data_IF_485258296082
#
_entry.id   IF_485258296082
#
_cell.length_a   1.000
_cell.length_b   1.000
_cell.length_c   1.000
_cell.angle_alpha   90.00
_cell.angle_beta   90.00
_cell.angle_gamma   90.00
#
_symmetry.space_group_name_H-M   'P 1'
#
loop_
_entity.id
_entity.type
_entity.pdbx_description
1 polymer ?
#
# COMPACT_ATOMS: atom_id res chain seq x y z
N UNK A 1 4.31 11.97 15.27
CA UNK A 1 4.54 10.43 14.79
C UNK A 1 3.36 9.64 13.86
N UNK A 2 3.57 9.42 13.12
CA UNK A 2 2.34 8.88 12.91
C UNK A 2 1.27 7.66 13.69
N UNK A 3 -0.26 8.11 13.48
CA UNK A 3 -0.83 6.74 14.06
C UNK A 3 -1.74 5.76 13.18
N UNK A 4 -1.79 5.08 12.81
CA UNK A 4 -2.31 4.11 12.58
C UNK A 4 -4.09 4.18 13.01
N UNK A 5 -4.52 4.55 11.88
CA UNK A 5 -6.33 4.94 11.60
C UNK A 5 -6.88 3.49 10.92
N UNK A 6 -6.70 2.43 10.23
CA UNK A 6 -6.80 1.26 9.71
C UNK A 6 -5.82 0.39 9.68
N UNK A 7 -6.22 -1.04 9.74
CA UNK A 7 -5.69 -2.06 9.78
C UNK A 7 -5.29 -2.69 7.97
N UNK A 8 -4.35 -3.55 7.89
CA UNK A 8 -3.84 -3.21 6.17
C UNK A 8 -5.46 -4.74 5.47
N UNK A 9 -5.91 -5.12 6.60
CA UNK A 9 -7.32 -6.17 6.39
C UNK A 9 -8.29 -5.38 5.91
N UNK A 10 -8.78 -4.26 6.39
CA UNK A 10 -10.19 -3.62 6.90
C UNK A 10 -10.51 -3.00 5.38
N UNK A 11 -9.20 -2.45 4.76
CA UNK A 11 -9.89 -1.00 3.49
C UNK A 11 -10.85 -2.16 2.26
N UNK A 12 -11.82 -1.81 1.52
CA UNK A 12 -12.54 -2.09 0.96
C UNK A 12 -13.11 -1.09 -0.05
N UNK A 13 -14.07 -1.56 -1.35
CA UNK A 13 -13.50 -0.45 -2.50
C UNK A 13 -14.81 0.99 -1.85
N UNK A 14 -15.34 0.59 -0.63
CA UNK A 14 -16.17 1.70 -0.15
C UNK A 14 -15.33 2.89 1.00
N UNK A 15 -14.17 2.73 0.63
CA UNK A 15 -13.04 3.75 1.65
C UNK A 15 -12.53 4.49 0.45
N UNK A 16 -12.49 4.40 -0.71
CA UNK A 16 -11.82 5.00 -1.87
C UNK A 16 -12.18 6.49 -2.02
N UNK A 17 -10.92 6.79 -1.88
CA UNK A 17 -10.86 8.54 -1.98
C UNK A 17 -10.42 9.24 -0.23
N UNK A 18 -10.70 8.20 0.94
CA UNK A 18 -10.23 8.69 1.83
C UNK A 18 -9.08 8.45 2.19
N UNK A 19 -8.17 9.50 3.14
CA UNK A 19 -7.01 9.48 3.61
C UNK A 19 -6.75 8.59 5.31
N UNK A 20 -6.03 7.52 4.97
CA UNK A 20 -5.90 6.68 5.78
C UNK A 20 -4.02 6.29 5.95
N UNK A 21 -3.95 5.98 7.38
CA UNK A 21 -2.59 5.61 7.88
C UNK A 21 -2.60 3.84 8.14
N UNK A 22 -1.98 3.17 7.79
CA UNK A 22 -1.73 2.12 7.64
C UNK A 22 -0.23 1.85 8.62
N UNK A 23 0.19 0.60 9.38
CA UNK A 23 1.39 0.15 9.83
C UNK A 23 1.45 -1.15 9.71
N UNK A 24 2.46 -1.62 9.30
CA UNK A 24 3.08 -3.14 9.35
C UNK A 24 4.86 -3.43 8.93
N UNK A 25 4.69 -4.78 8.16
CA UNK A 25 5.25 -5.43 7.58
C UNK A 25 5.70 -5.42 6.23
N UNK A 26 6.97 -5.00 5.52
CA UNK A 26 7.05 -4.99 3.80
C UNK A 26 6.49 -7.20 3.77
N UNK A 27 5.84 -7.10 3.18
CA UNK A 27 5.50 -8.45 3.00
C UNK A 27 6.70 -9.03 1.00
N UNK A 28 6.04 -8.08 0.60
CA UNK A 28 6.96 -8.23 -0.78
C UNK A 28 6.99 -6.81 -1.32
N UNK A 29 7.69 -6.24 -1.79
CA UNK A 29 8.51 -5.16 -2.81
C UNK A 29 8.55 -6.11 -3.94
N UNK A 30 7.96 -4.97 -5.27
CA UNK A 30 8.12 -5.61 -6.04
C UNK A 30 8.36 -3.37 -6.81
N UNK A 31 9.75 -3.48 -7.70
CA UNK A 31 10.56 -2.56 -8.60
C UNK A 31 10.09 -2.66 -9.83
N UNK A 32 9.17 -1.66 -10.56
CA UNK A 32 9.13 -2.02 -11.74
C UNK A 32 9.52 -0.76 -12.78
N UNK A 33 10.70 -0.14 -12.28
CA UNK A 33 11.68 0.87 -12.21
C UNK A 33 10.53 2.37 -12.26
N UNK A 34 9.04 2.69 -12.91
CA UNK A 34 8.71 3.51 -13.20
C UNK A 34 7.04 3.38 -11.85
N UNK A 35 7.28 2.30 -11.62
CA UNK A 35 6.39 1.81 -9.78
C UNK A 35 6.94 1.19 -9.18
N UNK A 36 7.07 1.61 -7.34
CA UNK A 36 6.92 0.49 -6.62
C UNK A 36 5.79 -0.06 -6.00
N UNK A 37 5.68 -1.03 -5.85
CA UNK A 37 4.68 -1.78 -4.94
C UNK A 37 4.83 -2.82 -4.12
N UNK A 38 4.75 -2.15 -3.04
CA UNK A 38 4.45 -3.04 -1.64
C UNK A 38 3.44 -3.50 -1.37
N UNK A 39 3.24 -4.89 -1.23
CA UNK A 39 2.51 -5.56 -0.33
C UNK A 39 2.65 -5.73 1.21
N UNK A 40 2.18 -4.25 2.16
CA UNK A 40 1.79 -4.21 3.76
C UNK A 40 1.35 -5.11 4.28
N UNK A 41 1.30 -6.13 5.20
CA UNK A 41 1.33 -6.94 6.20
C UNK A 41 1.00 -6.35 7.54
N UNK A 42 -0.13 -6.42 8.27
CA UNK A 42 -0.01 -6.39 9.94
C UNK A 42 -0.89 -8.06 10.02
N UNK A 43 -1.17 -7.95 11.45
CA UNK A 43 -1.94 -9.23 11.99
C UNK A 43 -3.47 -9.18 11.13
N UNK A 44 -4.02 -8.53 11.03
CA UNK A 44 -5.53 -8.75 9.62
C UNK A 44 -5.38 -8.99 8.65
N UNK A 45 -4.48 -8.55 7.89
CA UNK A 45 -4.28 -8.89 6.50
C UNK A 45 -2.84 -8.35 6.08
N UNK A 46 -3.34 -8.46 4.17
CA UNK A 46 -2.08 -7.56 3.36
C UNK A 46 -3.16 -6.55 2.47
N UNK A 47 -2.25 -5.51 2.18
CA UNK A 47 -2.91 -4.11 1.84
C UNK A 47 -1.86 -3.61 0.95
N UNK A 48 -2.05 -3.47 -0.50
CA UNK A 48 -1.27 -2.75 -1.74
C UNK A 48 -0.80 -1.70 -1.43
N UNK A 49 0.65 -0.77 -1.47
CA UNK A 49 0.70 0.31 -1.67
C UNK A 49 1.39 0.84 -2.86
N UNK A 50 1.20 1.63 -3.70
CA UNK A 50 1.89 2.05 -4.93
C UNK A 50 2.31 3.48 -4.63
N UNK A 51 3.53 3.57 -5.30
CA UNK A 51 4.05 4.94 -4.91
C UNK A 51 4.80 5.01 -6.52
N UNK A 52 4.25 6.37 -7.05
CA UNK A 52 4.77 6.43 -8.38
C UNK A 52 5.53 8.27 -8.07
N UNK A 53 6.40 8.01 -9.45
CA UNK A 53 7.49 9.05 -8.94
C UNK A 53 7.00 10.37 -9.80
N UNK A 54 6.24 10.43 -10.88
CA UNK A 54 5.37 11.52 -11.35
C UNK A 54 4.42 12.10 -10.28
N UNK A 55 4.01 11.59 -9.42
CA UNK A 55 3.10 12.17 -8.48
C UNK A 55 3.72 12.41 -7.09
N UNK A 56 4.68 11.67 -6.58
CA UNK A 56 5.55 11.79 -5.52
C UNK A 56 6.85 10.83 -5.85
N UNK A 57 7.94 11.78 -6.07
CA UNK A 57 9.28 11.54 -6.83
C UNK A 57 10.40 11.19 -5.43
N UNK A 58 9.84 12.00 -4.42
CA UNK A 58 10.94 11.97 -3.25
C UNK A 58 10.32 10.48 -2.10
N UNK A 59 8.89 10.80 -2.12
CA UNK A 59 8.57 9.21 -1.54
C UNK A 59 8.91 7.74 -2.55
N UNK A 60 8.85 7.87 -3.52
CA UNK A 60 9.38 6.57 -4.46
C UNK A 60 10.63 6.44 -4.23
N UNK A 61 11.42 7.87 -3.93
CA UNK A 61 13.10 7.07 -3.75
C UNK A 61 13.27 6.41 -2.60
N UNK A 62 12.59 7.21 -1.50
CA UNK A 62 12.76 6.37 0.03
C UNK A 62 11.78 4.91 -0.27
N UNK A 63 10.85 4.84 -1.61
CA UNK A 63 10.16 3.44 -1.51
C UNK A 63 11.28 2.12 -1.71
N UNK A 64 11.91 2.96 -2.75
CA UNK A 64 12.88 1.74 -3.55
C UNK A 64 14.13 1.29 -2.58
N UNK A 65 14.29 1.96 -0.74
CA UNK A 65 15.59 1.48 0.30
C UNK A 65 14.58 0.61 0.61
N UNK A 66 13.04 0.12 1.02
CA UNK A 66 12.61 -0.42 1.41
C UNK A 66 13.11 -2.57 0.95
N UNK A 67 12.75 -2.90 1.81
CA UNK A 67 13.20 -4.69 2.16
C UNK A 67 12.40 -5.19 2.68
N UNK A 68 11.94 -6.40 2.69
CA UNK A 68 11.42 -7.42 3.24
C UNK A 68 10.90 -7.25 4.95
N UNK A 69 10.27 -7.63 5.18
CA UNK A 69 9.73 -7.46 7.04
C UNK A 69 10.15 -6.17 7.25
N UNK A 70 10.73 -5.26 6.97
CA UNK A 70 10.89 -3.49 7.39
C UNK A 70 9.16 -2.98 8.16
N UNK A 71 9.40 -2.46 9.45
CA UNK A 71 8.61 -2.06 9.87
C UNK A 71 8.15 -0.64 9.51
N UNK A 72 6.77 -0.25 8.94
CA UNK A 72 6.45 1.06 8.44
C UNK A 72 5.45 1.42 8.88
N UNK A 73 4.93 2.90 8.88
CA UNK A 73 4.14 3.44 8.57
C UNK A 73 3.69 4.22 7.51
N UNK A 74 2.50 4.18 6.68
CA UNK A 74 2.56 4.45 5.08
C UNK A 74 0.99 5.49 5.23
N UNK A 75 0.93 6.65 5.14
CA UNK A 75 -0.34 7.53 5.07
C UNK A 75 -0.32 7.68 3.56
N UNK A 76 -2.03 7.55 2.94
CA UNK A 76 -2.04 7.53 1.55
C UNK A 76 -3.41 7.62 1.69
N UNK A 77 -3.96 8.04 0.37
CA UNK A 77 -5.44 8.10 -0.27
C UNK A 77 -5.86 6.34 -0.90
N UNK A 78 -7.11 6.24 -0.13
CA UNK A 78 -7.24 4.52 -1.04
C UNK A 78 -7.76 4.96 -2.41
N UNK A 79 -7.22 3.96 -3.11
CA UNK A 79 -7.60 4.52 -4.38
C UNK A 79 -8.06 2.81 -5.07
N UNK A 80 -9.43 2.38 -6.44
CA UNK A 80 -9.14 1.44 -7.17
C UNK A 80 -7.76 1.16 -7.87
N UNK A 81 -8.01 -0.42 -7.77
CA UNK A 81 -6.92 -0.84 -8.95
C UNK A 81 -7.66 -0.23 -10.06
N UNK A 82 -6.36 -0.61 -11.16
CA UNK A 82 -6.93 -0.32 -12.21
C UNK A 82 -7.68 -1.39 -12.52
N UNK A 83 -9.08 -1.18 -14.14
CA UNK A 83 -9.44 -2.22 -14.59
C UNK A 83 -8.72 -3.45 -14.96
N UNK A 84 -9.06 -4.87 -14.48
CA UNK A 84 -8.24 -6.01 -14.70
C UNK A 84 -7.22 -6.18 -13.91
N UNK A 85 -6.58 -5.14 -12.95
CA UNK A 85 -5.85 -5.46 -12.10
C UNK A 85 -5.88 -6.04 -10.23
N UNK A 86 -7.74 -6.44 -10.42
CA UNK A 86 -8.05 -6.72 -9.08
C UNK A 86 -7.45 -8.17 -8.82
N UNK A 87 -6.78 -8.12 -7.65
CA UNK A 87 -6.14 -9.70 -6.62
C UNK A 87 -7.54 -10.27 -6.38
N UNK A 88 -8.34 -11.22 -6.64
CA UNK A 88 -9.49 -12.02 -6.19
C UNK A 88 -8.64 -13.21 -5.04
N UNK A 89 -7.74 -13.58 -5.02
CA UNK A 89 -6.90 -14.04 -3.71
C UNK A 89 -6.69 -12.80 -2.34
N UNK A 90 -6.78 -11.68 -2.60
CA UNK A 90 -6.41 -10.57 -1.56
C UNK A 90 -8.28 -10.52 -1.15
N UNK A 91 -8.47 -9.92 0.27
CA UNK A 91 -9.33 -9.12 0.54
C UNK A 91 -9.81 -7.80 0.03
N UNK A 92 -8.50 -7.47 0.02
CA UNK A 92 -8.26 -5.99 -0.40
C UNK A 92 -7.48 -5.83 -1.83
N UNK A 93 -8.07 -6.61 -2.49
CA UNK A 93 -7.71 -6.55 -3.79
C UNK A 93 -8.24 -6.12 -4.73
N UNK A 94 -9.69 -5.21 -4.54
CA UNK A 94 -10.14 -4.15 -5.66
C UNK A 94 -8.95 -2.68 -5.15
N UNK A 95 -8.50 -2.77 -4.29
CA UNK A 95 -8.07 -1.30 -3.78
C UNK A 95 -6.45 -1.66 -3.74
N UNK A 96 -5.54 -0.16 -3.76
CA UNK A 96 -4.38 0.05 -3.23
C UNK A 96 -4.21 1.36 -2.92
#
# INVERSE_FOLDING_TARGET
MLKRTNTCGDLRAANVGESVIVCGWVKSYRDHGNLVFIDLRDRYGLVQLVFNPETQPEIHKTARDLRCEWVIAAKGTVSKRTEGMDNPKMVTGEIE
#
